data_IF_081766818652
#
_entry.id   IF_081766818652
#
_cell.length_a   1.000
_cell.length_b   1.000
_cell.length_c   1.000
_cell.angle_alpha   90.00
_cell.angle_beta   90.00
_cell.angle_gamma   90.00
#
_symmetry.space_group_name_H-M   'P 1'
#
loop_
_entity.id
_entity.type
_entity.pdbx_description
1 polymer ?
#
# COMPACT_ATOMS: atom_id res chain seq x y z
N UNK A 1 -1.35 77.53 5.39
CA UNK A 1 -1.62 77.66 3.81
C UNK A 1 -0.18 77.20 2.79
N UNK A 2 -0.17 75.95 2.58
CA UNK A 2 0.52 75.46 1.49
C UNK A 2 0.87 74.11 1.83
N UNK A 3 -0.31 73.17 0.88
CA UNK A 3 0.46 71.36 1.02
C UNK A 3 1.04 71.72 -0.67
N UNK A 4 2.11 71.04 -0.52
CA UNK A 4 2.67 70.05 -1.92
C UNK A 4 3.41 69.08 -1.26
N UNK A 5 2.61 67.78 -1.29
CA UNK A 5 3.01 66.70 -1.57
C UNK A 5 3.76 66.17 -2.60
N UNK A 6 4.69 65.40 -2.76
CA UNK A 6 4.66 64.50 -3.74
C UNK A 6 6.08 63.70 -2.94
N UNK A 7 5.46 62.08 -2.45
CA UNK A 7 6.48 60.90 -3.34
C UNK A 7 7.20 60.38 -2.50
N UNK A 8 7.57 59.96 -1.13
CA UNK A 8 7.53 58.35 -0.67
C UNK A 8 8.65 57.84 -2.23
N UNK A 9 10.16 57.84 -1.48
CA UNK A 9 11.39 57.00 -2.02
C UNK A 9 10.86 55.70 -1.53
N UNK A 10 10.03 54.57 -1.72
CA UNK A 10 9.65 53.39 -1.99
C UNK A 10 11.25 52.41 -2.05
N UNK A 11 11.95 53.08 -1.26
CA UNK A 11 12.97 51.36 -1.47
C UNK A 11 12.53 49.73 -1.76
N UNK A 12 12.08 49.79 -3.18
CA UNK A 12 11.77 48.39 -3.62
C UNK A 12 12.95 47.66 -3.40
N UNK A 13 12.85 46.95 -2.06
CA UNK A 13 13.98 45.73 -2.07
C UNK A 13 13.35 44.78 -2.64
N UNK A 14 13.50 44.59 -4.23
CA UNK A 14 13.31 43.30 -4.88
C UNK A 14 13.70 42.32 -4.38
N UNK A 15 13.21 41.60 -3.53
CA UNK A 15 13.43 40.70 -2.75
C UNK A 15 13.21 39.84 -4.22
N UNK A 16 13.78 39.19 -5.36
CA UNK A 16 14.01 37.90 -6.06
C UNK A 16 14.29 37.19 -5.21
N UNK A 17 12.97 36.54 -4.67
CA UNK A 17 12.33 35.00 -4.34
C UNK A 17 12.70 34.33 -5.78
N UNK A 18 13.87 34.15 -5.87
CA UNK A 18 14.76 32.94 -6.85
C UNK A 18 13.79 31.57 -6.01
N UNK A 19 12.85 31.19 -6.54
CA UNK A 19 12.24 30.01 -6.04
C UNK A 19 13.24 29.29 -6.82
N UNK A 20 14.47 28.92 -6.04
CA UNK A 20 15.11 27.47 -6.55
C UNK A 20 13.58 26.48 -6.16
N UNK A 21 13.18 25.61 -7.35
CA UNK A 21 12.40 24.56 -7.38
C UNK A 21 13.48 24.07 -7.55
N UNK A 22 13.84 23.16 -6.02
CA UNK A 22 14.80 22.00 -5.65
C UNK A 22 13.47 21.19 -6.16
N UNK A 23 14.13 20.10 -7.29
CA UNK A 23 13.38 19.61 -7.55
C UNK A 23 13.42 18.28 -6.52
N UNK A 24 12.43 18.25 -5.60
CA UNK A 24 12.36 17.57 -4.47
C UNK A 24 12.17 16.37 -5.06
N UNK A 25 12.77 15.31 -5.37
CA UNK A 25 12.83 13.62 -5.59
C UNK A 25 11.39 13.41 -4.89
N UNK A 26 10.53 12.89 -5.58
CA UNK A 26 9.69 11.56 -4.71
C UNK A 26 10.26 11.14 -3.59
N UNK A 27 11.57 10.33 -3.99
CA UNK A 27 12.09 9.55 -3.16
C UNK A 27 13.36 9.55 -3.23
N UNK A 28 14.04 9.08 -2.36
CA UNK A 28 15.83 8.75 -2.42
C UNK A 28 16.04 7.41 -3.44
N UNK A 29 17.13 7.29 -4.02
CA UNK A 29 17.78 6.13 -5.12
C UNK A 29 18.78 5.92 -4.60
N UNK A 30 19.53 4.74 -4.53
CA UNK A 30 20.77 4.39 -3.99
C UNK A 30 20.81 3.09 -5.55
N UNK A 31 21.70 3.40 -6.24
CA UNK A 31 21.18 1.98 -7.56
C UNK A 31 19.70 1.64 -7.73
N UNK A 32 18.96 0.46 -7.52
CA UNK A 32 17.84 0.06 -7.44
C UNK A 32 16.89 0.25 -6.87
N UNK A 33 17.06 0.58 -5.53
CA UNK A 33 16.51 1.04 -4.19
C UNK A 33 16.20 2.57 -4.38
N UNK A 34 14.86 1.90 -3.91
CA UNK A 34 14.10 3.46 -4.05
C UNK A 34 13.30 3.92 -3.00
N UNK A 35 13.66 4.81 -1.80
CA UNK A 35 13.48 4.96 -0.68
C UNK A 35 12.36 6.10 -0.52
N UNK A 36 10.88 5.37 -0.14
CA UNK A 36 9.77 6.43 -0.27
C UNK A 36 9.46 6.71 1.50
N UNK A 37 8.61 7.86 1.57
CA UNK A 37 8.21 8.24 2.60
C UNK A 37 6.72 8.81 2.78
N UNK A 38 5.96 8.78 1.70
CA UNK A 38 4.52 8.39 1.69
C UNK A 38 4.27 7.62 0.50
N UNK A 39 2.94 7.20 0.74
CA UNK A 39 2.30 6.43 -0.52
C UNK A 39 2.28 6.84 -1.82
N UNK A 40 2.35 8.43 -2.19
CA UNK A 40 2.27 8.49 -3.19
C UNK A 40 3.71 8.32 -4.13
N UNK A 41 4.36 8.39 -3.06
CA UNK A 41 6.30 8.25 -3.39
C UNK A 41 6.50 7.34 -4.02
N UNK A 42 5.98 6.08 -2.07
CA UNK A 42 6.20 4.45 -3.20
C UNK A 42 5.79 4.27 -4.29
N UNK A 43 4.19 5.09 -5.30
CA UNK A 43 3.45 4.57 -5.74
C UNK A 43 4.79 5.35 -7.04
N UNK A 44 4.94 6.32 -7.08
CA UNK A 44 6.10 6.89 -8.15
C UNK A 44 7.14 6.07 -8.42
N UNK A 45 7.85 5.53 -7.35
CA UNK A 45 8.97 5.03 -7.16
C UNK A 45 8.60 3.49 -7.92
N UNK A 46 7.41 2.78 -7.78
CA UNK A 46 7.45 1.71 -8.17
C UNK A 46 7.11 1.72 -9.85
N UNK A 47 6.63 2.99 -10.02
CA UNK A 47 6.48 3.39 -11.52
C UNK A 47 7.42 3.54 -12.05
N UNK A 48 8.59 4.05 -11.49
CA UNK A 48 9.91 4.44 -11.83
C UNK A 48 10.66 2.82 -12.57
N UNK A 49 11.18 2.76 -13.63
CA UNK A 49 11.63 1.80 -14.51
C UNK A 49 13.02 1.28 -13.65
N UNK A 50 13.85 2.49 -12.88
CA UNK A 50 14.95 2.06 -11.70
C UNK A 50 15.02 1.50 -10.89
N UNK A 51 13.76 1.78 -10.26
CA UNK A 51 13.50 1.25 -9.13
C UNK A 51 13.55 -0.74 -9.00
N UNK A 52 13.84 -1.61 -8.74
CA UNK A 52 13.81 -2.60 -8.22
C UNK A 52 13.26 -3.30 -7.16
N UNK A 53 13.70 -2.21 -6.09
CA UNK A 53 13.03 -2.41 -4.47
C UNK A 53 12.61 -0.88 -4.27
N UNK A 54 11.55 -0.96 -4.00
CA UNK A 54 11.12 0.12 -3.23
C UNK A 54 10.53 -0.34 -1.67
N UNK A 55 11.29 0.62 -0.93
CA UNK A 55 11.12 0.81 0.23
C UNK A 55 10.54 1.77 1.53
N UNK A 56 9.73 1.60 2.19
CA UNK A 56 9.43 2.54 3.01
C UNK A 56 10.33 2.89 4.48
N UNK A 57 10.19 3.77 4.61
CA UNK A 57 11.50 4.24 5.49
C UNK A 57 10.82 5.00 7.10
N UNK A 58 9.60 5.01 6.83
CA UNK A 58 8.53 5.60 8.06
C UNK A 58 7.31 5.13 8.19
N UNK A 59 6.99 5.25 10.06
CA UNK A 59 5.63 4.89 10.04
C UNK A 59 4.59 6.05 8.99
N UNK A 60 3.69 5.49 8.61
CA UNK A 60 2.84 6.70 8.15
C UNK A 60 1.18 6.44 8.60
N UNK A 61 0.84 6.98 9.31
CA UNK A 61 -0.39 7.56 10.16
C UNK A 61 -1.07 8.61 9.91
N UNK A 62 -2.73 8.95 10.19
CA UNK A 62 -3.39 9.58 10.02
C UNK A 62 -2.77 11.09 10.06
N UNK A 63 -1.46 11.34 10.76
CA UNK A 63 -1.00 12.86 10.51
C UNK A 63 -0.26 12.84 9.47
N UNK A 64 0.33 12.04 8.81
CA UNK A 64 0.88 11.70 7.62
C UNK A 64 -0.11 11.89 6.12
N UNK A 65 -0.67 10.82 6.39
CA UNK A 65 -1.82 10.07 5.18
C UNK A 65 -3.18 11.32 5.18
N UNK A 66 -3.38 12.20 6.50
CA UNK A 66 -4.46 12.65 6.42
C UNK A 66 -6.00 11.81 6.66
N UNK A 67 -6.94 12.45 6.35
CA UNK A 67 -8.12 11.73 6.43
C UNK A 67 -9.14 11.54 5.68
N UNK A 68 -8.54 11.40 4.15
CA UNK A 68 -8.63 10.93 2.84
C UNK A 68 -8.94 9.39 2.86
N UNK A 69 -9.92 9.03 2.48
CA UNK A 69 -10.37 7.72 2.61
C UNK A 69 -9.33 6.88 1.15
N UNK A 70 -8.40 7.44 0.68
CA UNK A 70 -7.57 7.24 -0.19
C UNK A 70 -6.92 5.49 0.39
N UNK A 71 -6.60 5.27 -0.97
CA UNK A 71 -5.44 3.51 -0.84
C UNK A 71 -4.18 3.89 -0.77
N UNK A 72 -3.18 3.52 -0.13
CA UNK A 72 -1.77 3.67 -0.43
C UNK A 72 -1.21 3.30 -1.74
N UNK A 73 -0.92 1.81 -2.16
CA UNK A 73 -0.43 1.86 -3.14
C UNK A 73 -1.39 1.19 -4.52
N UNK A 74 -1.56 2.00 -5.76
CA UNK A 74 -2.51 1.98 -6.44
C UNK A 74 -1.80 1.38 -7.64
N UNK A 75 -2.07 0.40 -8.31
CA UNK A 75 -1.79 -0.12 -9.70
C UNK A 75 -0.75 0.73 -10.51
N UNK A 76 0.54 0.80 -9.84
CA UNK A 76 1.57 1.34 -10.40
C UNK A 76 2.22 0.70 -11.59
N UNK A 77 2.04 1.29 -12.72
CA UNK A 77 2.08 0.92 -14.74
C UNK A 77 3.16 0.07 -14.42
N UNK A 78 3.94 0.40 -14.02
CA UNK A 78 5.06 -0.77 -14.03
C UNK A 78 5.99 -1.19 -12.67
N UNK A 79 4.94 -1.59 -12.02
CA UNK A 79 4.86 -2.25 -10.98
C UNK A 79 5.13 -4.16 -10.70
N UNK A 80 5.39 -4.43 -12.01
CA UNK A 80 5.80 -5.79 -12.15
C UNK A 80 7.58 -6.41 -12.23
N UNK A 81 7.48 -7.27 -11.73
CA UNK A 81 8.90 -7.35 -11.07
C UNK A 81 9.13 -7.12 -10.17
N UNK A 82 8.60 -6.13 -9.03
CA UNK A 82 8.81 -5.70 -8.30
C UNK A 82 9.07 -5.61 -6.63
N UNK A 83 9.74 -5.40 -5.95
CA UNK A 83 9.33 -5.56 -4.35
C UNK A 83 9.27 -4.29 -3.89
N UNK A 84 7.80 -4.25 -3.34
CA UNK A 84 7.37 -3.43 -2.92
C UNK A 84 7.56 -3.75 -0.54
N UNK A 85 9.01 -3.13 -0.27
CA UNK A 85 8.96 -3.43 1.00
C UNK A 85 8.85 -2.38 1.92
N UNK A 86 7.96 -2.58 3.04
CA UNK A 86 7.35 -1.45 3.53
C UNK A 86 8.40 -1.51 5.14
N UNK A 87 9.72 -2.50 5.02
CA UNK A 87 10.52 -2.70 6.46
C UNK A 87 10.24 -2.54 7.35
N UNK A 88 9.13 -3.07 7.69
CA UNK A 88 8.28 -3.12 9.19
C UNK A 88 7.48 -1.60 9.38
N UNK A 89 7.67 -0.79 8.83
CA UNK A 89 6.70 0.27 9.08
C UNK A 89 5.10 0.13 8.66
N UNK A 90 4.28 0.58 9.95
CA UNK A 90 3.17 1.04 9.79
C UNK A 90 2.73 1.57 8.61
N UNK A 91 1.87 1.44 7.96
CA UNK A 91 0.62 2.26 6.93
C UNK A 91 -0.80 2.08 7.49
N UNK A 92 -1.08 2.98 8.42
CA UNK A 92 -2.38 2.96 8.86
C UNK A 92 -3.17 4.33 8.47
N UNK A 93 -4.64 4.29 8.20
CA UNK A 93 -5.54 5.05 7.85
C UNK A 93 -6.09 5.41 9.08
N UNK A 94 -7.31 6.40 9.28
CA UNK A 94 -7.34 6.98 10.33
C UNK A 94 -8.71 6.01 10.96
N UNK A 95 -9.24 5.71 11.80
CA UNK A 95 -10.65 5.05 12.23
C UNK A 95 -11.82 5.08 11.44
N UNK A 96 -11.62 6.20 11.33
CA UNK A 96 -13.35 6.28 10.46
C UNK A 96 -12.84 5.98 9.01
N UNK A 97 -11.94 6.01 8.25
CA UNK A 97 -11.33 6.35 6.92
C UNK A 97 -11.15 5.25 5.62
N UNK A 98 -11.19 4.27 6.28
CA UNK A 98 -11.51 2.66 5.59
C UNK A 98 -12.91 1.90 5.70
N UNK A 99 -13.46 3.21 5.89
CA UNK A 99 -15.37 2.56 4.95
C UNK A 99 -15.65 2.80 3.68
N UNK A 100 -14.90 3.38 2.81
CA UNK A 100 -15.41 3.58 1.18
C UNK A 100 -14.88 2.34 0.78
N UNK A 101 -15.10 1.91 -0.29
CA UNK A 101 -15.33 0.22 -1.20
C UNK A 101 -14.16 0.46 -2.06
N UNK A 102 -13.11 1.69 -2.09
CA UNK A 102 -12.04 1.76 -2.46
C UNK A 102 -10.78 1.97 -1.73
N UNK A 103 -11.06 1.43 -0.70
CA UNK A 103 -9.62 1.93 0.70
C UNK A 103 -9.07 0.65 0.35
N UNK A 104 -7.42 0.64 0.09
CA UNK A 104 -7.02 -1.04 -0.37
C UNK A 104 -5.68 0.04 0.77
N UNK A 105 -4.98 -1.13 1.32
CA UNK A 105 -3.13 -1.00 1.11
C UNK A 105 -2.63 -0.55 0.47
N UNK A 106 -2.89 -1.92 -0.73
CA UNK A 106 -2.37 -2.15 -1.81
C UNK A 106 -3.03 -2.68 -2.73
N UNK A 107 -3.49 -2.50 -4.13
CA UNK A 107 -4.21 -2.28 -5.68
C UNK A 107 -3.26 -3.14 -6.10
N UNK A 108 -3.60 -4.38 -6.84
CA UNK A 108 -3.04 -4.47 -8.49
C UNK A 108 -3.83 -5.33 -9.05
N UNK A 109 -3.70 -4.59 -10.54
CA UNK A 109 -4.36 -5.18 -11.82
C UNK A 109 -3.43 -5.51 -12.55
N UNK A 110 -3.45 -6.65 -13.07
CA UNK A 110 -2.35 -6.98 -14.20
C UNK A 110 -0.99 -6.85 -14.20
N UNK A 111 -0.59 -7.93 -13.01
CA UNK A 111 0.52 -7.27 -12.17
C UNK A 111 1.19 -8.70 -12.35
N UNK A 112 2.46 -9.20 -12.66
CA UNK A 112 3.39 -10.44 -12.51
C UNK A 112 4.58 -9.69 -11.66
N UNK A 113 4.85 -10.94 -11.19
CA UNK A 113 6.53 -11.15 -10.54
C UNK A 113 6.57 -10.22 -9.27
N UNK A 114 5.61 -9.33 -8.75
CA UNK A 114 6.00 -8.82 -7.42
C UNK A 114 5.57 -9.13 -5.90
N UNK A 115 6.46 -8.77 -5.26
CA UNK A 115 6.78 -8.76 -3.80
C UNK A 115 6.20 -7.65 -2.91
N UNK A 116 5.18 -8.13 -1.72
CA UNK A 116 4.62 -7.42 -1.22
C UNK A 116 5.37 -7.69 0.00
N UNK A 117 6.05 -6.99 1.12
CA UNK A 117 6.43 -8.08 2.36
C UNK A 117 7.04 -6.76 3.45
N UNK A 118 7.06 -7.08 4.58
CA UNK A 118 7.35 -6.54 6.08
C UNK A 118 6.57 -5.43 5.91
N UNK A 119 4.99 -5.30 5.44
CA UNK A 119 4.29 -4.13 5.90
C UNK A 119 3.46 -4.32 6.43
N UNK A 120 3.12 -3.17 7.64
CA UNK A 120 1.67 -3.41 8.59
C UNK A 120 0.44 -2.21 8.19
N UNK A 121 -0.21 -3.51 7.39
CA UNK A 121 -1.59 -2.40 7.23
C UNK A 121 -2.37 -2.29 8.35
N UNK A 122 -3.04 -1.31 8.93
CA UNK A 122 -3.95 -0.86 9.48
C UNK A 122 -5.25 -0.13 9.25
N UNK A 123 -6.44 -0.64 9.21
CA UNK A 123 -7.52 0.11 9.08
C UNK A 123 -7.74 0.83 7.95
N UNK A 124 -7.67 0.11 6.78
CA UNK A 124 -8.02 0.04 5.72
C UNK A 124 -9.00 -1.10 5.77
N UNK A 125 -10.29 -0.94 4.21
CA UNK A 125 -11.40 -1.47 4.23
C UNK A 125 -10.71 -2.93 3.55
N UNK A 126 -9.89 -2.83 2.72
CA UNK A 126 -9.40 -4.16 2.64
C UNK A 126 -7.47 -4.01 2.53
N UNK A 127 -7.28 -4.96 3.09
CA UNK A 127 -5.29 -4.67 2.96
C UNK A 127 -5.00 -4.87 1.81
N UNK A 128 -5.30 -6.15 1.03
CA UNK A 128 -4.19 -6.16 -0.31
C UNK A 128 -5.20 -6.67 -1.20
N UNK A 129 -5.35 -6.47 -2.19
CA UNK A 129 -6.47 -6.60 -3.44
C UNK A 129 -5.69 -6.82 -4.81
N UNK A 130 -5.79 -8.12 -4.94
CA UNK A 130 -4.81 -8.84 -6.59
C UNK A 130 -6.16 -8.80 -7.86
N UNK A 131 -5.79 -8.17 -8.64
CA UNK A 131 -6.70 -8.91 -9.96
C UNK A 131 -5.96 -9.14 -10.83
N UNK A 132 -6.19 -10.50 -11.58
CA UNK A 132 -6.00 -10.67 -13.03
C UNK A 132 -4.47 -11.48 -13.14
N UNK A 133 -3.55 -11.15 -12.07
CA UNK A 133 -2.75 -11.22 -12.08
C UNK A 133 -1.55 -12.60 -11.44
N UNK A 134 -0.67 -12.84 -11.71
CA UNK A 134 0.22 -14.07 -11.65
C UNK A 134 1.61 -13.76 -11.18
N UNK A 135 2.09 -14.66 -9.87
CA UNK A 135 3.50 -14.87 -9.50
C UNK A 135 3.71 -13.85 -8.36
N UNK A 136 2.16 -13.22 -7.38
CA UNK A 136 2.31 -12.43 -6.62
C UNK A 136 2.87 -13.05 -5.19
N UNK A 137 3.91 -12.40 -4.45
CA UNK A 137 4.57 -13.18 -2.87
C UNK A 137 3.92 -12.00 -2.45
N UNK A 138 3.10 -12.43 -1.66
CA UNK A 138 2.28 -11.71 -0.16
C UNK A 138 3.21 -12.26 1.05
N UNK A 139 4.40 -11.57 1.62
CA UNK A 139 5.08 -12.27 2.71
C UNK A 139 5.15 -11.76 4.07
N UNK A 140 5.21 -12.29 5.00
CA UNK A 140 5.57 -11.22 6.62
C UNK A 140 4.99 -10.23 6.74
N UNK A 141 4.04 -9.79 6.24
CA UNK A 141 2.85 -8.63 6.42
C UNK A 141 1.80 -8.72 7.66
N UNK A 142 1.71 -8.02 8.31
CA UNK A 142 0.42 -7.88 9.45
C UNK A 142 -0.66 -7.02 8.90
N UNK A 143 -1.76 -7.63 8.95
CA UNK A 143 -3.28 -7.15 8.03
C UNK A 143 -4.00 -6.75 9.54
N UNK A 144 -4.47 -5.54 9.36
CA UNK A 144 -5.52 -5.20 10.13
C UNK A 144 -6.40 -3.92 9.66
N UNK A 145 -6.88 -4.96 9.11
CA UNK A 145 -8.39 -4.00 8.28
C UNK A 145 -9.35 -4.23 8.59
N UNK A 146 -10.39 -3.84 7.96
CA UNK A 146 -11.91 -3.94 8.40
C UNK A 146 -12.91 -4.86 7.65
N UNK A 147 -13.14 -4.85 6.60
CA UNK A 147 -13.40 -5.96 5.65
C UNK A 147 -12.88 -7.04 5.28
N UNK A 148 -12.03 -6.86 4.72
CA UNK A 148 -11.29 -8.28 4.23
C UNK A 148 -9.48 -7.82 4.37
N UNK A 149 -8.54 -9.18 4.63
CA UNK A 149 -7.21 -9.09 4.71
C UNK A 149 -6.71 -8.88 3.56
N UNK A 150 -6.31 -10.06 2.52
CA UNK A 150 -6.27 -10.54 1.45
C UNK A 150 -7.08 -10.97 0.65
N UNK A 151 -7.30 -10.27 -0.51
CA UNK A 151 -8.29 -10.84 -1.97
C UNK A 151 -7.32 -10.94 -2.69
N UNK A 152 -7.93 -11.64 -3.67
CA UNK A 152 -7.19 -12.19 -5.12
C UNK A 152 -8.30 -12.85 -5.73
N UNK A 153 -8.90 -12.23 -6.85
CA UNK A 153 -9.40 -12.51 -8.07
C UNK A 153 -8.74 -12.91 -9.24
N UNK A 154 -9.11 -14.18 -10.02
CA UNK A 154 -8.44 -14.14 -11.54
C UNK A 154 -6.87 -14.44 -11.13
N UNK A 155 -6.30 -14.78 -9.80
CA UNK A 155 -4.68 -15.11 -9.73
C UNK A 155 -4.52 -16.39 -9.68
N UNK A 156 -3.05 -16.44 -10.52
CA UNK A 156 -2.74 -17.85 -10.80
C UNK A 156 -1.18 -17.52 -9.98
N UNK A 157 -0.60 -18.56 -9.44
CA UNK A 157 0.57 -18.90 -9.13
C UNK A 157 1.07 -17.92 -7.85
N UNK A 158 0.06 -16.87 -7.25
CA UNK A 158 0.63 -16.47 -5.99
C UNK A 158 0.87 -17.30 -4.89
N UNK A 159 2.23 -16.66 -3.52
CA UNK A 159 2.24 -16.98 -2.08
C UNK A 159 1.96 -16.32 -1.40
N UNK A 160 1.02 -16.30 -0.27
CA UNK A 160 0.55 -15.86 0.84
C UNK A 160 1.56 -16.71 2.10
N UNK A 161 2.50 -16.07 2.37
CA UNK A 161 3.27 -16.79 3.41
C UNK A 161 3.71 -16.11 4.12
N UNK A 162 3.49 -16.76 5.24
CA UNK A 162 4.01 -15.96 6.94
C UNK A 162 3.78 -14.47 7.36
N UNK A 163 2.29 -14.74 6.94
CA UNK A 163 1.28 -13.51 7.11
C UNK A 163 0.54 -13.78 8.21
N UNK A 164 0.54 -12.14 9.11
CA UNK A 164 -0.47 -11.88 10.06
C UNK A 164 -2.07 -11.05 10.06
N UNK A 165 -3.10 -11.91 10.17
CA UNK A 165 -4.13 -11.28 9.57
C UNK A 165 -4.95 -10.98 11.01
N UNK A 166 -5.47 -10.33 11.70
CA UNK A 166 -6.69 -10.24 12.49
C UNK A 166 -7.33 -8.95 12.55
N UNK A 167 -8.83 -9.40 12.99
CA UNK A 167 -9.78 -7.72 13.41
C UNK A 167 -10.44 -7.61 11.75
N UNK A 168 -10.94 -8.26 11.22
CA UNK A 168 -11.88 -8.19 10.05
C UNK A 168 -13.28 -8.75 10.09
N UNK A 169 -13.81 -8.01 9.64
CA UNK A 169 -15.36 -8.60 9.85
C UNK A 169 -15.89 -9.60 8.56
N UNK A 170 -15.53 -9.98 7.32
CA UNK A 170 -15.85 -10.76 6.43
C UNK A 170 -14.97 -12.33 6.28
N UNK A 171 -13.66 -11.70 5.13
CA UNK A 171 -12.93 -12.73 5.13
C UNK A 171 -11.09 -12.19 5.81
N UNK A 172 -10.92 -13.57 6.21
CA UNK A 172 -9.09 -13.17 6.26
C UNK A 172 -8.49 -13.26 4.62
N UNK A 173 -8.24 -14.81 3.93
CA UNK A 173 -7.80 -14.81 2.84
C UNK A 173 -8.99 -15.52 1.98
N UNK A 174 -9.42 -14.31 0.96
CA UNK A 174 -10.49 -14.72 -0.30
C UNK A 174 -10.12 -14.72 -1.86
N UNK A 175 -9.67 -16.17 -2.42
CA UNK A 175 -9.13 -16.48 -3.61
C UNK A 175 -10.70 -16.87 -4.47
N UNK A 176 -10.98 -15.99 -5.81
CA UNK A 176 -12.16 -16.03 -6.41
C UNK A 176 -11.67 -16.19 -7.81
N UNK A 177 -12.00 -17.34 -8.29
CA UNK A 177 -11.53 -17.45 -9.45
C UNK A 177 -9.90 -18.02 -9.91
N UNK A 178 -9.04 -17.94 -8.94
CA UNK A 178 -7.98 -17.82 -8.79
C UNK A 178 -7.13 -19.65 -8.42
N UNK A 179 -6.51 -20.26 -9.17
CA UNK A 179 -5.89 -21.20 -9.47
C UNK A 179 -4.65 -21.45 -9.36
N UNK A 180 -3.72 -22.76 -8.40
CA UNK A 180 -2.68 -23.10 -8.57
C UNK A 180 -1.43 -21.72 -7.56
N UNK A 181 -2.10 -21.28 -6.38
CA UNK A 181 -1.80 -20.45 -5.22
C UNK A 181 -1.51 -21.65 -4.11
N UNK A 182 -0.70 -20.79 -3.81
CA UNK A 182 0.05 -21.44 -2.20
C UNK A 182 -0.55 -20.32 -1.19
N UNK A 183 -1.08 -20.82 -0.19
CA UNK A 183 -1.19 -20.16 1.44
C UNK A 183 -0.49 -21.09 2.54
N UNK A 184 0.33 -20.58 3.31
CA UNK A 184 1.03 -21.15 4.27
C UNK A 184 1.70 -20.85 5.28
N UNK A 185 1.55 -20.89 6.16
CA UNK A 185 2.36 -20.54 8.01
C UNK A 185 1.63 -19.16 7.96
N UNK A 186 0.67 -18.89 7.69
CA UNK A 186 -0.42 -17.36 7.81
C UNK A 186 -0.91 -17.89 9.52
N UNK A 187 -0.79 -16.78 10.51
CA UNK A 187 -1.72 -16.68 11.66
C UNK A 187 -2.77 -16.09 11.69
N UNK A 188 -3.72 -16.43 11.59
CA UNK A 188 -5.34 -15.96 11.00
C UNK A 188 -5.99 -15.99 12.80
N UNK A 189 -5.26 -16.60 13.50
CA UNK A 189 -5.96 -16.57 14.78
C UNK A 189 -6.45 -14.98 15.90
N UNK A 190 -6.23 -14.08 14.80
CA UNK A 190 -6.99 -12.75 14.87
C UNK A 190 -8.25 -12.51 14.54
N UNK A 191 -8.48 -13.54 13.82
CA UNK A 191 -9.95 -13.63 12.95
C UNK A 191 -11.06 -13.57 13.82
N UNK A 192 -11.72 -13.16 14.80
CA UNK A 192 -12.84 -13.60 15.58
C UNK A 192 -13.98 -12.96 15.22
N UNK A 193 -15.25 -13.92 15.20
CA UNK A 193 -16.45 -13.83 14.73
C UNK A 193 -17.27 -15.13 14.14
N UNK A 194 -18.64 -14.79 14.47
CA UNK A 194 -19.33 -15.93 13.88
C UNK A 194 -19.66 -15.94 12.41
N UNK A 195 -19.43 -14.87 11.94
CA UNK A 195 -19.59 -14.51 10.57
C UNK A 195 -18.61 -14.55 9.55
N UNK A 196 -17.93 -14.73 10.17
CA UNK A 196 -16.34 -14.37 9.53
C UNK A 196 -15.45 -15.77 9.20
N UNK A 197 -15.01 -15.97 8.22
CA UNK A 197 -14.25 -16.61 7.24
C UNK A 197 -12.58 -16.37 7.11
N UNK A 198 -11.54 -17.50 7.90
CA UNK A 198 -10.77 -17.22 8.25
C UNK A 198 -9.98 -17.55 6.46
N UNK A 199 -9.90 -18.52 5.87
CA UNK A 199 -9.48 -18.64 4.28
C UNK A 199 -11.01 -19.31 3.42
N UNK A 200 -11.32 -18.38 2.47
CA UNK A 200 -12.32 -18.77 1.29
C UNK A 200 -11.95 -18.58 0.16
N UNK A 201 -12.10 -20.10 -0.66
CA UNK A 201 -11.76 -20.57 -1.76
C UNK A 201 -13.29 -20.16 -2.68
N UNK A 202 -13.11 -19.59 -3.90
CA UNK A 202 -14.56 -19.90 -4.46
C UNK A 202 -13.94 -20.00 -5.66
N UNK A 203 -14.68 -20.62 -6.40
CA UNK A 203 -14.72 -21.37 -8.01
C UNK A 203 -12.73 -21.54 -8.50
N UNK A 204 -12.22 -21.92 -7.32
CA UNK A 204 -10.45 -21.75 -6.99
C UNK A 204 -10.33 -23.50 -6.89
N UNK A 205 -9.17 -23.83 -8.04
CA UNK A 205 -8.63 -25.22 -7.83
C UNK A 205 -6.98 -25.30 -7.98
N UNK A 206 -6.74 -26.50 -7.93
CA UNK A 206 -5.32 -26.51 -7.36
C UNK A 206 -4.34 -25.60 -6.69
N UNK A 207 -5.37 -25.26 -5.33
CA UNK A 207 -4.12 -24.22 -4.75
C UNK A 207 -4.30 -25.02 -3.39
N UNK A 208 -2.43 -24.75 -3.02
CA UNK A 208 -2.08 -25.84 -1.39
C UNK A 208 -2.14 -25.01 -0.14
N UNK A 209 -2.95 -25.22 0.45
CA UNK A 209 -3.15 -24.53 1.88
C UNK A 209 -2.49 -25.41 2.95
N UNK A 210 -1.35 -24.91 3.66
CA UNK A 210 -0.96 -25.83 4.71
C UNK A 210 0.26 -25.09 5.61
N UNK A 211 0.01 -25.43 6.76
CA UNK A 211 0.47 -24.81 8.31
C UNK A 211 -0.24 -23.48 8.13
N UNK A 212 -1.70 -23.25 7.95
CA UNK A 212 -2.15 -21.59 8.25
C UNK A 212 -2.46 -22.21 10.08
N UNK A 213 -2.50 -21.19 11.23
CA UNK A 213 -3.41 -21.47 11.95
C UNK A 213 -4.23 -20.67 12.00
N UNK A 214 -5.61 -20.90 12.43
CA UNK A 214 -7.00 -20.10 11.84
C UNK A 214 -8.31 -20.78 12.81
#
# INVERSE_FOLDING_TARGET
MNQIFFKSGLIVVLIFFVFFAMNVSAYEMENNLCKCTHCEDCTKALDDGACSVVQLTRDLDESVMGKSGASCIINPAFGSGKIFDCNNHKIERCSSCGQDENTYGVYLRDKKDMTIKNCNFINFRNGVNIYSSSNIKITNNKISSRYGGIYIKEGTKCALENNVLKNMELTGIHLLNSNGNSIRNNDLTGITGNSVTAIFLEKSAQNLIKNNNA
#
